data_IF_464239749382
#
_entry.id   IF_464239749382
#
_cell.length_a   1.000
_cell.length_b   1.000
_cell.length_c   1.000
_cell.angle_alpha   90.00
_cell.angle_beta   90.00
_cell.angle_gamma   90.00
#
_symmetry.space_group_name_H-M   'P 1'
#
loop_
_entity.id
_entity.type
_entity.pdbx_description
1 polymer ?
#
# COMPACT_ATOMS: atom_id res chain seq x y z
N UNK A 1 9.18 -8.86 -40.71
CA UNK A 1 8.93 -7.39 -41.41
C UNK A 1 7.38 -7.28 -41.36
N UNK A 2 6.22 -8.39 -41.41
CA UNK A 2 4.56 -7.71 -40.64
C UNK A 2 4.69 -7.14 -39.77
N UNK A 3 5.21 -7.85 -39.01
CA UNK A 3 5.04 -7.26 -37.52
C UNK A 3 5.52 -5.63 -37.03
N UNK A 4 6.33 -5.21 -38.18
CA UNK A 4 7.00 -3.95 -38.05
C UNK A 4 6.71 -2.39 -38.27
N UNK A 5 5.38 -2.71 -40.14
CA UNK A 5 5.26 -2.18 -40.42
C UNK A 5 3.80 -1.75 -39.99
N UNK A 6 2.88 -2.87 -39.13
CA UNK A 6 1.85 -2.70 -38.29
C UNK A 6 1.96 -1.69 -36.88
N UNK A 7 3.28 -1.78 -36.41
CA UNK A 7 3.69 -1.03 -35.29
C UNK A 7 4.28 0.30 -35.64
N UNK A 8 4.70 0.61 -36.36
CA UNK A 8 5.14 1.59 -37.28
C UNK A 8 3.93 2.80 -37.53
N UNK A 9 2.50 1.89 -38.03
CA UNK A 9 1.62 2.63 -38.43
C UNK A 9 1.17 3.07 -36.70
N UNK A 10 0.91 1.99 -36.04
CA UNK A 10 -0.16 2.57 -35.11
C UNK A 10 0.79 3.69 -34.05
N UNK A 11 2.06 3.60 -33.88
CA UNK A 11 2.88 4.58 -33.45
C UNK A 11 2.44 5.57 -34.11
N UNK A 12 2.52 6.03 -35.03
CA UNK A 12 2.01 7.38 -35.94
C UNK A 12 0.85 7.57 -36.04
N UNK A 13 0.00 7.00 -35.66
CA UNK A 13 -1.30 7.25 -35.10
C UNK A 13 -1.52 8.14 -34.30
N UNK A 14 -0.51 7.88 -32.58
CA UNK A 14 -0.40 8.36 -31.72
C UNK A 14 0.91 9.41 -31.39
N UNK A 15 1.54 9.71 -32.57
CA UNK A 15 3.03 10.88 -32.85
C UNK A 15 3.62 10.64 -32.18
N UNK A 16 4.15 8.64 -31.42
CA UNK A 16 4.62 8.34 -30.74
C UNK A 16 6.00 7.48 -31.71
N UNK A 17 6.43 7.81 -33.32
CA UNK A 17 7.08 7.19 -34.20
C UNK A 17 8.55 6.77 -33.79
N UNK A 18 8.90 7.91 -32.89
CA UNK A 18 10.20 8.33 -32.34
C UNK A 18 11.01 7.17 -31.47
N UNK A 19 10.15 6.65 -31.04
CA UNK A 19 10.76 5.18 -30.29
C UNK A 19 11.14 3.94 -30.92
N UNK A 20 10.88 4.45 -32.03
CA UNK A 20 11.84 3.19 -33.11
C UNK A 20 12.85 4.06 -33.51
N UNK A 21 13.61 4.96 -33.20
CA UNK A 21 14.49 5.85 -33.98
C UNK A 21 15.83 5.22 -34.15
N UNK A 22 16.05 4.43 -33.25
CA UNK A 22 17.36 3.28 -33.24
C UNK A 22 17.51 1.90 -33.58
N UNK A 23 16.14 1.47 -33.93
CA UNK A 23 15.64 -0.06 -34.51
C UNK A 23 16.81 -0.24 -35.15
N UNK A 24 17.20 0.16 -35.98
CA UNK A 24 18.23 -0.27 -37.28
C UNK A 24 19.65 -0.84 -36.68
N UNK A 25 19.92 -0.23 -35.45
CA UNK A 25 20.86 -0.26 -34.38
C UNK A 25 20.80 -1.77 -33.28
N UNK A 26 19.67 -1.94 -33.17
CA UNK A 26 19.37 -2.99 -32.07
C UNK A 26 19.63 -4.13 -32.75
N UNK A 27 20.29 -5.31 -31.53
CA UNK A 27 19.54 -6.22 -31.51
C UNK A 27 18.33 -7.09 -31.56
N UNK A 28 18.24 -8.46 -32.10
CA UNK A 28 16.57 -8.99 -32.35
C UNK A 28 16.30 -9.32 -30.63
N UNK A 29 17.07 -9.38 -29.61
CA UNK A 29 16.70 -9.08 -28.83
C UNK A 29 16.28 -7.86 -28.04
N UNK A 30 17.04 -7.19 -28.26
CA UNK A 30 16.75 -5.55 -27.94
C UNK A 30 15.16 -5.30 -28.53
N UNK A 31 15.33 -5.52 -29.69
CA UNK A 31 14.31 -5.21 -30.56
C UNK A 31 12.50 -5.66 -29.90
N UNK A 32 12.62 -7.01 -29.62
CA UNK A 32 11.78 -7.85 -29.29
C UNK A 32 11.57 -7.45 -27.64
N UNK A 33 12.31 -7.00 -27.07
CA UNK A 33 11.98 -6.26 -25.43
C UNK A 33 10.97 -4.80 -25.86
N UNK A 34 11.18 -4.32 -26.79
CA UNK A 34 11.27 -2.49 -27.15
C UNK A 34 9.64 -3.02 -27.61
N UNK A 35 9.25 -4.14 -28.75
CA UNK A 35 8.13 -4.27 -29.10
C UNK A 35 7.33 -4.66 -27.98
N UNK A 36 7.96 -5.80 -26.87
CA UNK A 36 6.68 -6.07 -25.76
C UNK A 36 6.34 -5.14 -24.75
N UNK A 37 7.03 -4.36 -24.78
CA UNK A 37 6.72 -3.33 -23.48
C UNK A 37 6.14 -2.35 -24.12
N UNK A 38 6.00 -2.06 -25.90
CA UNK A 38 4.60 -1.22 -26.65
C UNK A 38 3.55 -1.90 -27.12
N UNK A 39 3.74 -3.55 -27.10
CA UNK A 39 1.96 -4.12 -26.64
C UNK A 39 1.44 -3.75 -25.57
N UNK A 40 2.19 -3.62 -24.76
CA UNK A 40 1.94 -3.64 -23.18
C UNK A 40 0.94 -2.19 -23.14
N UNK A 41 1.05 -1.32 -23.87
CA UNK A 41 0.62 0.51 -23.63
C UNK A 41 -0.57 0.46 -24.72
N UNK A 42 -2.10 0.70 -23.65
CA UNK A 42 -2.87 1.11 -24.20
C UNK A 42 -2.76 2.50 -24.76
N UNK A 43 -2.38 2.64 -25.51
CA UNK A 43 -2.20 4.47 -26.51
C UNK A 43 -3.67 4.89 -26.38
N UNK A 44 -4.56 4.56 -26.41
CA UNK A 44 -5.80 5.45 -26.69
C UNK A 44 -5.98 6.04 -24.76
N UNK A 45 -5.91 5.09 -24.12
CA UNK A 45 -6.17 5.60 -22.88
C UNK A 45 -4.98 6.41 -22.94
N UNK A 46 -3.45 6.35 -22.94
CA UNK A 46 -2.60 7.29 -22.89
C UNK A 46 -2.59 8.65 -23.80
N UNK A 47 -3.27 8.65 -24.87
CA UNK A 47 -3.55 9.89 -25.30
C UNK A 47 -4.29 10.49 -24.95
N UNK A 48 -5.55 10.39 -24.17
CA UNK A 48 -6.82 10.59 -23.31
C UNK A 48 -5.60 11.40 -21.72
N UNK A 49 -4.73 10.90 -21.30
CA UNK A 49 -3.74 10.99 -20.36
C UNK A 49 -2.88 12.34 -20.65
N UNK A 50 -2.61 11.99 -22.09
CA UNK A 50 -1.67 13.38 -22.32
C UNK A 50 -2.56 14.72 -22.97
N UNK A 51 -3.47 13.98 -23.17
CA UNK A 51 -4.49 15.98 -23.71
C UNK A 51 -4.35 16.58 -22.30
N UNK A 52 -4.83 16.09 -20.55
CA UNK A 52 -5.16 16.42 -19.86
C UNK A 52 -6.58 17.12 -19.87
N UNK A 53 -7.41 16.51 -20.54
CA UNK A 53 -8.93 16.89 -20.79
C UNK A 53 -9.88 16.89 -19.49
N UNK A 54 -8.75 16.07 -18.30
CA UNK A 54 -10.29 15.62 -17.13
C UNK A 54 -10.45 16.97 -16.18
N UNK A 55 -11.47 17.86 -16.01
CA UNK A 55 -12.05 18.32 -15.23
C UNK A 55 -11.64 18.77 -13.53
N UNK A 56 -10.54 19.46 -13.63
CA UNK A 56 -10.00 19.35 -12.01
C UNK A 56 -10.84 19.50 -11.54
N UNK A 57 -10.94 18.93 -10.14
CA UNK A 57 -12.21 19.33 -9.18
C UNK A 57 -11.79 20.81 -8.82
N UNK A 58 -12.31 21.92 -7.92
CA UNK A 58 -12.20 22.65 -7.45
C UNK A 58 -12.21 21.87 -5.83
N UNK A 59 -11.01 21.40 -5.36
CA UNK A 59 -10.49 20.92 -4.11
C UNK A 59 -11.09 22.02 -2.82
N UNK A 60 -10.73 22.86 -3.32
CA UNK A 60 -11.43 24.00 -2.03
C UNK A 60 -12.68 23.98 -2.07
N UNK A 61 -13.38 24.34 -2.71
CA UNK A 61 -15.07 24.07 -2.18
C UNK A 61 -15.32 22.98 -1.98
N UNK A 62 -14.16 21.26 -2.95
CA UNK A 62 -14.77 20.28 -2.16
C UNK A 62 -14.40 20.04 -0.56
N UNK A 63 -13.22 20.86 0.21
CA UNK A 63 -12.31 20.31 1.46
C UNK A 63 -13.48 21.79 1.95
N UNK A 64 -13.97 22.57 1.85
CA UNK A 64 -15.03 23.70 2.67
C UNK A 64 -16.62 22.89 2.83
N UNK A 65 -17.25 22.25 1.72
CA UNK A 65 -18.42 21.58 1.29
C UNK A 65 -17.75 20.06 2.52
N UNK A 66 -16.22 19.70 2.76
CA UNK A 66 -16.50 18.06 3.71
C UNK A 66 -17.05 17.93 5.05
N UNK A 67 -17.61 16.88 5.56
CA UNK A 67 -17.95 16.47 6.38
C UNK A 67 -17.06 15.19 7.04
N UNK A 68 -17.29 15.22 7.91
CA UNK A 68 -16.52 14.06 8.47
C UNK A 68 -17.02 12.77 7.84
N UNK A 69 -16.53 10.70 7.58
CA UNK A 69 -16.47 10.41 7.29
C UNK A 69 -17.77 9.32 8.20
N UNK A 70 -18.49 8.14 7.46
CA UNK A 70 -18.96 7.60 8.82
C UNK A 70 -17.70 6.80 9.67
N UNK A 71 -17.44 6.58 10.54
CA UNK A 71 -16.55 6.51 11.26
C UNK A 71 -16.94 5.65 12.44
N UNK A 72 -15.86 4.64 12.90
CA UNK A 72 -15.61 4.22 14.22
C UNK A 72 -14.17 4.93 15.00
N UNK A 73 -14.75 5.59 16.08
CA UNK A 73 -13.86 6.64 16.99
C UNK A 73 -12.66 5.18 17.74
N UNK A 74 -11.20 5.77 18.31
CA UNK A 74 -10.66 4.68 19.19
C UNK A 74 -11.55 4.35 20.27
N UNK A 75 -12.28 5.13 21.00
CA UNK A 75 -12.79 5.01 21.99
C UNK A 75 -14.06 4.11 21.72
N UNK A 76 -14.57 3.72 20.68
CA UNK A 76 -15.64 2.91 19.98
C UNK A 76 -16.96 3.92 20.01
N UNK A 77 -17.10 4.95 19.54
CA UNK A 77 -17.69 5.33 19.25
C UNK A 77 -18.30 6.14 18.01
N UNK A 78 -19.34 6.33 17.48
CA UNK A 78 -19.62 6.36 16.00
C UNK A 78 -20.09 5.59 15.32
N UNK A 79 -20.04 3.96 16.01
CA UNK A 79 -20.50 2.84 15.63
C UNK A 79 -22.23 2.27 16.01
N UNK A 80 -23.07 1.98 15.51
CA UNK A 80 -24.03 0.81 16.23
C UNK A 80 -24.06 -0.35 17.07
N UNK A 81 -22.45 -0.67 16.88
CA UNK A 81 -21.90 -1.75 17.90
C UNK A 81 -20.63 -1.63 18.27
N UNK A 82 -20.44 -2.44 19.72
CA UNK A 82 -19.40 -2.63 20.01
C UNK A 82 -18.43 -2.84 19.50
N UNK A 83 -16.93 -2.33 20.21
CA UNK A 83 -15.47 -3.18 19.29
C UNK A 83 -15.21 -4.39 19.65
N UNK A 84 -16.49 -4.81 20.70
CA UNK A 84 -15.93 -6.60 21.21
C UNK A 84 -16.65 -7.39 19.92
N UNK A 85 -18.13 -6.56 19.71
CA UNK A 85 -18.88 -7.17 18.67
C UNK A 85 -18.26 -7.24 17.40
N UNK A 86 -17.43 -6.18 17.61
CA UNK A 86 -16.85 -6.42 15.92
C UNK A 86 -15.83 -7.06 15.76
N UNK A 87 -15.06 -7.48 16.82
CA UNK A 87 -13.80 -8.12 17.30
C UNK A 87 -14.51 -9.61 17.34
N UNK A 88 -15.69 -9.78 17.54
CA UNK A 88 -15.76 -11.16 17.35
C UNK A 88 -16.18 -11.88 16.01
N UNK A 89 -17.24 -10.79 15.05
CA UNK A 89 -17.14 -11.01 13.79
C UNK A 89 -16.34 -11.54 12.72
N UNK A 90 -15.38 -10.45 13.19
CA UNK A 90 -14.05 -10.77 12.22
C UNK A 90 -13.46 -11.90 12.74
N UNK A 91 -13.02 -12.17 14.10
CA UNK A 91 -12.62 -13.69 14.70
C UNK A 91 -13.51 -14.98 14.01
N UNK A 92 -14.77 -14.79 13.99
CA UNK A 92 -15.46 -15.95 13.24
C UNK A 92 -15.06 -15.62 11.39
N UNK A 93 -14.90 -14.61 10.81
CA UNK A 93 -14.51 -14.41 9.76
C UNK A 93 -13.44 -15.38 9.43
N UNK A 94 -11.92 -14.73 10.37
CA UNK A 94 -10.66 -15.65 10.43
C UNK A 94 -11.01 -17.12 10.73
N UNK A 95 -11.99 -17.40 11.45
CA UNK A 95 -12.23 -18.98 11.37
C UNK A 95 -12.64 -19.94 10.52
N UNK A 96 -13.64 -19.06 10.12
CA UNK A 96 -14.56 -19.39 8.94
C UNK A 96 -13.35 -19.70 7.62
N UNK A 97 -12.21 -19.18 7.30
CA UNK A 97 -11.54 -19.08 6.09
C UNK A 97 -12.07 -17.81 4.95
N UNK A 98 -12.60 -16.73 5.40
CA UNK A 98 -13.64 -15.96 4.54
C UNK A 98 -12.30 -14.27 4.42
N UNK A 99 -10.77 -14.94 5.09
CA UNK A 99 -10.36 -13.98 4.91
C UNK A 99 -8.74 -14.01 4.32
N UNK A 100 -8.24 -13.13 3.30
CA UNK A 100 -6.82 -13.05 3.16
C UNK A 100 -6.14 -12.28 3.15
N UNK A 101 -4.74 -12.09 3.41
CA UNK A 101 -4.04 -10.97 2.97
C UNK A 101 -3.32 -10.12 2.06
N UNK A 102 -2.73 -9.06 1.57
CA UNK A 102 -2.75 -8.82 0.70
C UNK A 102 -1.62 -7.69 1.04
N UNK A 103 -0.28 -7.62 0.76
CA UNK A 103 0.73 -7.00 0.78
C UNK A 103 1.25 -6.25 -0.55
N UNK A 104 1.14 -5.08 -0.83
CA UNK A 104 2.19 -4.15 -1.87
C UNK A 104 3.20 -3.32 -1.46
N UNK A 105 4.15 -4.10 -1.93
CA UNK A 105 5.68 -4.25 -2.34
C UNK A 105 6.48 -3.87 -3.03
N UNK A 106 5.58 -3.28 -4.03
CA UNK A 106 6.22 -2.93 -5.20
C UNK A 106 7.50 -1.79 -5.40
N UNK A 107 7.67 -1.34 -4.37
CA UNK A 107 8.49 -0.35 -3.42
C UNK A 107 10.25 -0.84 -3.30
N UNK A 108 11.52 0.01 -3.82
CA UNK A 108 12.47 -0.18 -3.73
C UNK A 108 13.02 0.45 -2.49
N UNK A 109 13.92 -0.27 -1.80
CA UNK A 109 14.58 0.37 -0.43
C UNK A 109 15.39 1.78 -0.85
N UNK A 110 15.50 2.13 -1.88
CA UNK A 110 16.63 2.91 -2.46
C UNK A 110 16.67 3.99 -1.09
N UNK A 111 15.42 4.79 -0.94
CA UNK A 111 15.35 5.83 -0.21
C UNK A 111 16.03 5.50 1.65
N UNK A 112 15.96 4.68 2.17
CA UNK A 112 16.74 4.23 3.46
C UNK A 112 18.21 3.98 3.08
N UNK A 113 18.42 3.86 1.97
CA UNK A 113 20.07 3.84 1.52
C UNK A 113 19.84 1.75 1.88
N UNK A 114 18.77 1.47 1.33
CA UNK A 114 18.98 -0.02 1.02
C UNK A 114 18.56 -0.66 -0.31
N UNK A 115 19.34 -1.53 -1.14
CA UNK A 115 19.34 -1.48 -2.96
C UNK A 115 18.20 -2.64 -3.04
N UNK A 116 17.66 -3.04 -2.12
CA UNK A 116 16.48 -4.73 -1.98
C UNK A 116 15.36 -3.75 -1.91
N UNK A 117 14.65 -4.84 -2.14
CA UNK A 117 13.06 -4.72 -1.87
C UNK A 117 12.58 -4.23 -0.37
N UNK A 118 12.09 -3.22 -0.79
CA UNK A 118 11.82 -2.47 1.13
C UNK A 118 10.90 -3.89 2.26
N UNK A 119 10.28 -4.80 1.52
CA UNK A 119 9.85 -5.64 2.45
C UNK A 119 10.87 -6.51 2.81
N UNK A 120 12.25 -6.53 2.50
CA UNK A 120 13.81 -7.38 3.08
C UNK A 120 14.13 -6.57 4.05
N UNK A 121 13.62 -5.07 4.10
CA UNK A 121 14.38 -4.35 5.16
C UNK A 121 14.21 -4.82 6.54
N UNK A 122 15.32 -5.07 7.11
CA UNK A 122 15.41 -5.48 8.87
C UNK A 122 14.74 -4.19 9.74
N UNK A 123 13.80 -4.53 10.18
CA UNK A 123 12.85 -3.83 11.18
C UNK A 123 12.98 -4.32 12.51
N UNK A 124 13.06 -5.43 13.04
CA UNK A 124 13.00 -5.70 14.11
C UNK A 124 13.94 -5.08 14.99
N UNK A 125 13.84 -4.56 16.13
CA UNK A 125 14.78 -3.85 17.20
C UNK A 125 15.71 -4.51 17.94
N UNK A 126 15.20 -5.78 18.25
CA UNK A 126 16.12 -6.65 18.70
C UNK A 126 16.31 -8.38 17.96
N UNK A 127 15.42 -8.53 17.15
CA UNK A 127 15.42 -9.69 16.53
C UNK A 127 16.15 -9.49 15.15
N UNK A 128 16.08 -8.41 14.24
CA UNK A 128 16.69 -7.64 13.34
C UNK A 128 15.78 -8.36 12.28
N UNK A 129 14.51 -9.03 12.39
CA UNK A 129 13.43 -9.88 11.13
C UNK A 129 13.33 -8.39 10.42
N UNK A 130 12.95 -8.93 9.58
CA UNK A 130 12.53 -7.90 8.05
C UNK A 130 10.71 -7.88 8.29
N UNK A 131 10.70 -6.75 7.73
CA UNK A 131 9.24 -6.60 7.23
C UNK A 131 8.29 -7.13 7.05
N UNK A 132 8.88 -8.57 5.93
CA UNK A 132 7.75 -9.42 5.34
C UNK A 132 8.16 -10.18 6.78
N UNK A 133 8.85 -10.89 7.26
CA UNK A 133 8.96 -11.67 8.57
C UNK A 133 7.62 -11.50 9.31
N UNK A 134 7.45 -10.09 9.49
CA UNK A 134 6.62 -9.51 10.72
C UNK A 134 5.26 -10.10 10.12
N UNK A 135 5.62 -9.86 8.44
CA UNK A 135 3.65 -10.30 8.18
C UNK A 135 3.68 -11.68 8.39
N UNK A 136 4.98 -12.31 8.08
CA UNK A 136 4.40 -13.51 7.95
C UNK A 136 4.59 -14.04 9.19
N UNK A 137 5.27 -13.88 10.47
CA UNK A 137 5.02 -14.05 11.95
C UNK A 137 3.52 -13.74 12.28
N UNK A 138 3.22 -12.72 12.02
CA UNK A 138 1.65 -12.66 12.09
C UNK A 138 0.90 -14.07 11.63
N UNK A 139 0.93 -13.53 10.16
CA UNK A 139 -0.35 -14.75 9.76
C UNK A 139 0.26 -16.03 10.28
N UNK A 140 1.15 -16.61 10.98
CA UNK A 140 1.00 -18.14 11.10
C UNK A 140 0.61 -17.90 12.67
N UNK A 141 0.50 -16.94 13.34
CA UNK A 141 -0.48 -16.93 14.75
C UNK A 141 -1.09 -16.64 14.68
N UNK A 142 -2.06 -15.82 13.65
CA UNK A 142 -3.78 -16.11 13.35
C UNK A 142 -3.70 -17.24 12.49
N UNK A 143 -3.14 -18.03 12.11
CA UNK A 143 -3.63 -19.31 11.58
C UNK A 143 -3.56 -20.36 12.22
N UNK A 144 -2.57 -20.48 13.64
CA UNK A 144 -2.60 -21.15 14.92
C UNK A 144 -3.74 -20.91 15.75
N UNK A 145 -4.10 -19.21 15.76
CA UNK A 145 -5.24 -19.33 16.88
C UNK A 145 -6.47 -19.96 16.09
N UNK A 146 -7.20 -19.69 15.26
CA UNK A 146 -7.99 -19.98 14.21
C UNK A 146 -8.21 -20.87 13.30
N UNK A 147 -7.25 -21.65 13.58
CA UNK A 147 -7.46 -23.23 12.75
C UNK A 147 -7.80 -23.46 11.34
N UNK A 148 -7.07 -21.83 10.93
CA UNK A 148 -7.05 -21.41 9.04
C UNK A 148 -5.64 -20.77 8.85
N UNK A 149 -5.18 -21.47 7.86
CA UNK A 149 -4.37 -21.08 6.91
C UNK A 149 -4.85 -19.36 6.61
N UNK A 150 -4.49 -17.95 6.02
CA UNK A 150 -4.62 -17.09 5.80
C UNK A 150 -3.73 -17.18 4.43
N UNK A 151 -4.52 -16.82 3.33
CA UNK A 151 -3.49 -16.77 1.87
C UNK A 151 -3.15 -15.49 1.61
N UNK A 152 -1.85 -15.85 1.31
CA UNK A 152 -0.82 -14.29 1.61
C UNK A 152 -0.37 -13.82 -0.19
N UNK A 153 -1.34 -13.27 -0.69
CA UNK A 153 -0.68 -12.06 -1.87
C UNK A 153 0.20 -11.30 -1.99
N UNK A 154 1.29 -11.16 -2.51
CA UNK A 154 1.89 -10.34 -2.79
C UNK A 154 2.33 -9.49 -4.10
N UNK A 155 2.05 -8.41 -3.75
CA UNK A 155 2.12 -7.16 -5.22
C UNK A 155 3.61 -6.46 -5.01
N UNK A 156 4.21 -7.10 -6.49
CA UNK A 156 5.64 -6.55 -6.50
C UNK A 156 5.46 -5.47 -7.83
N UNK A 157 6.83 -4.70 -8.05
CA UNK A 157 7.02 -4.25 -9.45
C UNK A 157 8.07 -5.27 -10.50
N UNK A 158 8.39 -4.61 -11.53
CA UNK A 158 9.30 -5.13 -12.61
C UNK A 158 10.49 -5.18 -11.71
N UNK A 159 10.77 -3.91 -11.05
CA UNK A 159 12.64 -3.86 -9.85
C UNK A 159 12.46 -4.58 -8.75
N UNK A 160 11.08 -5.50 -8.17
CA UNK A 160 11.43 -6.06 -7.00
C UNK A 160 10.79 -7.59 -6.98
N UNK A 161 10.33 -8.02 -8.29
CA UNK A 161 9.68 -9.39 -7.82
C UNK A 161 11.25 -10.21 -8.45
N UNK A 162 11.70 -10.38 -8.88
CA UNK A 162 13.01 -11.45 -9.14
C UNK A 162 13.88 -11.67 -7.47
N UNK A 163 14.07 -10.33 -6.98
CA UNK A 163 14.61 -10.69 -5.67
C UNK A 163 13.64 -10.91 -4.59
N UNK A 164 12.63 -10.60 -4.61
CA UNK A 164 11.62 -10.65 -3.52
C UNK A 164 11.01 -12.51 -3.89
N UNK A 165 10.72 -12.95 -5.16
CA UNK A 165 10.37 -14.58 -5.07
C UNK A 165 11.42 -15.51 -4.47
N UNK A 166 12.73 -15.00 -4.82
CA UNK A 166 14.25 -15.38 -4.54
C UNK A 166 14.36 -14.91 -2.71
N UNK A 167 13.76 -14.32 -2.26
CA UNK A 167 14.17 -14.05 -0.85
C UNK A 167 12.96 -14.91 -0.51
N UNK A 168 11.73 -15.18 -0.67
CA UNK A 168 10.81 -16.33 0.13
C UNK A 168 11.43 -17.37 -0.09
N UNK A 169 11.98 -18.12 -1.37
CA UNK A 169 12.54 -19.54 -1.55
C UNK A 169 13.95 -19.78 -0.71
N UNK A 170 14.83 -18.99 -0.40
CA UNK A 170 15.59 -18.89 0.18
C UNK A 170 15.56 -18.89 1.66
N UNK A 171 14.16 -18.43 2.14
CA UNK A 171 14.08 -18.24 3.41
C UNK A 171 12.93 -19.00 4.13
N UNK A 172 12.88 -20.23 3.23
CA UNK A 172 11.92 -21.41 3.16
C UNK A 172 10.08 -20.84 3.73
N UNK A 173 9.72 -20.05 2.78
CA UNK A 173 8.44 -19.22 2.58
C UNK A 173 8.35 -18.16 3.78
N UNK A 174 9.81 -18.07 5.19
CA UNK A 174 8.93 -17.33 6.29
C UNK A 174 8.35 -18.30 7.16
N UNK A 175 8.19 -19.13 7.16
CA UNK A 175 7.37 -20.53 7.96
C UNK A 175 5.93 -20.93 7.08
N UNK A 176 5.49 -20.36 6.43
CA UNK A 176 4.61 -20.02 5.68
C UNK A 176 4.50 -20.92 4.76
N UNK A 177 3.25 -22.20 4.35
CA UNK A 177 3.23 -23.29 3.50
C UNK A 177 3.55 -22.40 1.49
N UNK A 178 3.94 -22.83 1.18
CA UNK A 178 4.52 -21.96 -0.20
C UNK A 178 3.04 -22.35 -1.33
N UNK A 179 2.14 -23.08 -0.94
CA UNK A 179 1.12 -23.04 -1.90
C UNK A 179 -0.31 -22.02 -1.02
N UNK A 180 0.31 -21.50 -0.26
CA UNK A 180 -0.74 -20.21 0.38
C UNK A 180 0.53 -18.68 0.27
N UNK A 181 0.97 -18.69 -0.61
CA UNK A 181 2.24 -17.33 -0.93
C UNK A 181 2.01 -17.53 -2.65
N UNK A 182 1.26 -16.34 -2.88
CA UNK A 182 1.38 -15.64 -4.39
C UNK A 182 1.69 -14.44 -4.47
N UNK A 183 2.84 -14.24 -5.14
CA UNK A 183 3.31 -13.17 -5.65
C UNK A 183 2.75 -12.50 -6.72
N UNK A 184 2.42 -11.49 -7.26
CA UNK A 184 2.34 -11.24 -8.67
C UNK A 184 3.29 -10.44 -9.08
N UNK A 185 3.12 -9.42 -10.42
CA UNK A 185 3.33 -8.38 -10.47
C UNK A 185 2.11 -6.92 -11.16
N UNK A 186 2.71 -5.74 -10.47
CA UNK A 186 1.51 -4.75 -11.07
C UNK A 186 1.73 -4.62 -12.47
N UNK A 187 1.34 -3.38 -12.79
CA UNK A 187 1.16 -3.04 -14.27
C UNK A 187 2.27 -1.95 -14.40
N UNK A 188 2.68 -1.19 -15.31
CA UNK A 188 3.78 0.12 -15.89
C UNK A 188 2.98 0.83 -16.02
N UNK A 189 3.57 1.90 -16.37
CA UNK A 189 3.07 3.21 -17.27
C UNK A 189 4.15 3.53 -17.71
N UNK A 190 4.37 4.14 -18.98
CA UNK A 190 5.63 5.19 -19.36
C UNK A 190 5.57 5.89 -18.84
N UNK A 191 6.43 6.45 -18.66
CA UNK A 191 7.05 8.19 -18.65
C UNK A 191 6.81 8.82 -20.21
N UNK A 192 6.18 10.42 -19.88
CA UNK A 192 6.25 10.80 -21.23
C UNK A 192 6.54 12.45 -20.52
N UNK A 193 7.01 12.81 -22.11
CA UNK A 193 7.71 14.65 -21.68
C UNK A 193 6.92 15.42 -21.88
N UNK A 194 6.73 16.36 -20.68
CA UNK A 194 6.10 17.23 -19.80
C UNK A 194 5.71 17.91 -20.95
N UNK A 195 6.24 18.49 -22.33
CA UNK A 195 5.99 18.94 -22.84
C UNK A 195 5.34 19.00 -24.19
N UNK A 196 5.70 17.70 -24.52
CA UNK A 196 5.38 17.04 -25.95
C UNK A 196 4.40 15.97 -25.72
N UNK A 197 4.29 15.83 -24.86
CA UNK A 197 3.09 14.25 -24.42
C UNK A 197 4.38 12.86 -25.23
N UNK A 198 5.49 12.96 -25.62
CA UNK A 198 6.22 12.14 -26.38
C UNK A 198 6.84 11.14 -25.37
N UNK A 199 6.21 9.38 -25.64
CA UNK A 199 7.39 8.71 -24.65
C UNK A 199 8.38 9.07 -24.48
N UNK A 200 8.95 8.62 -23.70
CA UNK A 200 10.65 8.50 -22.72
C UNK A 200 11.05 7.18 -22.73
N UNK A 201 12.32 7.13 -23.69
CA UNK A 201 13.57 6.46 -23.82
C UNK A 201 14.81 6.12 -22.75
N UNK A 202 14.17 4.90 -21.79
CA UNK A 202 15.30 4.86 -20.73
C UNK A 202 16.46 4.15 -21.31
N UNK A 203 16.89 3.55 -22.67
CA UNK A 203 17.77 3.07 -23.15
C UNK A 203 17.41 2.84 -24.90
N UNK A 204 18.21 2.94 -25.71
CA UNK A 204 18.39 2.43 -26.94
C UNK A 204 16.68 1.44 -27.46
N UNK A 205 16.90 0.71 -26.26
CA UNK A 205 15.54 -0.16 -26.80
C UNK A 205 14.80 -0.70 -25.42
N UNK A 206 14.92 0.30 -24.78
CA UNK A 206 13.40 0.19 -23.98
C UNK A 206 12.66 1.88 -23.44
N UNK A 207 11.83 1.54 -23.20
CA UNK A 207 11.21 2.71 -22.86
C UNK A 207 11.48 2.95 -21.09
N UNK A 208 10.81 4.29 -20.72
CA UNK A 208 11.11 4.67 -19.40
C UNK A 208 9.66 4.06 -19.22
N UNK A 209 9.97 3.43 -17.88
CA UNK A 209 8.49 2.73 -17.68
C UNK A 209 8.53 3.08 -16.17
N UNK A 210 7.76 3.13 -15.29
CA UNK A 210 7.41 3.63 -14.07
C UNK A 210 6.27 2.26 -13.45
N UNK A 211 6.45 2.22 -12.34
CA UNK A 211 4.84 1.55 -11.21
C UNK A 211 3.53 2.48 -11.97
N UNK A 212 2.71 1.57 -12.20
CA UNK A 212 1.36 2.10 -12.13
C UNK A 212 0.40 2.69 -11.07
N UNK A 213 1.43 2.76 -9.70
CA UNK A 213 0.77 3.06 -8.57
C UNK A 213 0.26 2.05 -8.15
N UNK A 214 0.01 1.98 -6.34
CA UNK A 214 -0.78 1.28 -5.50
C UNK A 214 -1.81 1.02 -6.20
N UNK A 215 -2.84 2.05 -6.42
CA UNK A 215 -4.00 1.36 -7.18
C UNK A 215 -4.23 0.44 -8.67
N UNK A 216 -2.91 0.44 -9.38
CA UNK A 216 -2.71 -0.80 -10.32
C UNK A 216 -2.92 -2.40 -9.43
N UNK A 217 -3.22 -2.38 -8.13
CA UNK A 217 -3.91 -3.42 -7.93
C UNK A 217 -4.75 -4.17 -7.99
N UNK A 218 -5.50 -3.27 -8.06
CA UNK A 218 -7.35 -3.85 -8.95
C UNK A 218 -6.89 -4.44 -9.78
N UNK A 219 -6.44 -4.65 -11.13
CA UNK A 219 -6.10 -4.95 -12.24
C UNK A 219 -5.01 -5.78 -12.21
N UNK A 220 -3.75 -5.45 -11.39
CA UNK A 220 -2.68 -6.55 -11.08
C UNK A 220 -3.22 -7.83 -10.23
N UNK A 221 -4.57 -7.95 -9.69
CA UNK A 221 -4.89 -9.23 -8.83
C UNK A 221 -5.59 -9.93 -10.19
N UNK A 222 -6.77 -9.06 -10.98
CA UNK A 222 -7.63 -9.73 -11.84
C UNK A 222 -6.43 -10.18 -13.01
N UNK A 223 -5.61 -9.82 -13.82
CA UNK A 223 -4.64 -10.27 -14.69
C UNK A 223 -4.16 -11.34 -13.90
N UNK A 224 -4.04 -11.45 -12.55
CA UNK A 224 -2.86 -12.43 -12.32
C UNK A 224 -3.67 -13.94 -11.53
N UNK A 225 -4.52 -13.54 -12.08
CA UNK A 225 -6.01 -14.73 -11.51
C UNK A 225 -6.32 -15.03 -9.56
N UNK A 226 -5.34 -13.81 -8.83
CA UNK A 226 -5.23 -14.07 -7.42
C UNK A 226 -6.75 -13.59 -7.32
N UNK A 227 -7.66 -13.25 -7.60
CA UNK A 227 -8.86 -12.44 -7.28
C UNK A 227 -10.18 -14.32 -7.80
N UNK A 228 -9.42 -14.66 -8.70
CA UNK A 228 -9.90 -16.20 -8.57
C UNK A 228 -9.37 -17.24 -7.76
N UNK A 229 -7.99 -17.28 -7.69
CA UNK A 229 -7.86 -17.97 -5.99
C UNK A 229 -8.11 -17.43 -4.97
N UNK A 230 -8.61 -16.27 -4.76
CA UNK A 230 -9.37 -15.95 -3.69
C UNK A 230 -10.88 -16.51 -3.82
N UNK A 231 -11.28 -16.36 -4.31
CA UNK A 231 -12.38 -17.24 -4.47
C UNK A 231 -12.61 -18.81 -4.58
N UNK A 232 -11.66 -19.26 -5.17
CA UNK A 232 -12.08 -20.57 -5.07
C UNK A 232 -11.48 -21.34 -3.06
N UNK A 233 -10.54 -20.51 -3.15
CA UNK A 233 -10.36 -20.59 -1.47
C UNK A 233 -11.29 -20.27 -0.75
N UNK A 234 -12.48 -19.89 -0.67
CA UNK A 234 -13.35 -19.14 -0.08
C UNK A 234 -13.23 -18.09 0.57
N UNK A 235 -12.07 -17.05 0.31
CA UNK A 235 -11.87 -15.44 0.74
C UNK A 235 -12.77 -14.36 0.18
N UNK A 236 -13.68 -14.20 1.02
CA UNK A 236 -14.65 -12.97 0.93
C UNK A 236 -14.00 -11.77 0.80
N UNK A 237 -12.71 -11.38 2.12
CA UNK A 237 -12.25 -10.40 2.28
C UNK A 237 -10.58 -10.14 2.50
N UNK A 238 -10.27 -9.28 1.39
CA UNK A 238 -8.94 -8.88 1.94
C UNK A 238 -8.62 -7.82 2.61
N UNK A 239 -7.60 -8.16 3.62
CA UNK A 239 -7.01 -7.49 4.19
C UNK A 239 -5.54 -6.53 3.90
N UNK A 240 -6.17 -5.21 3.22
CA UNK A 240 -4.73 -4.97 2.33
C UNK A 240 -3.71 -4.17 3.29
N UNK A 241 -2.63 -4.14 3.17
CA UNK A 241 -1.37 -3.33 3.81
C UNK A 241 -0.23 -2.50 2.54
N UNK A 242 0.22 -1.21 2.98
CA UNK A 242 1.44 -1.16 2.18
C UNK A 242 2.28 -1.82 3.19
N UNK A 243 3.64 -2.52 2.06
CA UNK A 243 4.74 -2.90 2.86
C UNK A 243 5.54 -2.31 3.58
N UNK A 244 5.30 -0.94 4.44
CA UNK A 244 6.30 0.26 5.02
C UNK A 244 6.06 -0.27 6.18
N UNK A 245 4.86 -0.24 6.97
CA UNK A 245 4.40 -0.24 8.30
C UNK A 245 4.51 -1.12 9.37
N UNK A 246 5.84 -1.20 9.92
CA UNK A 246 5.39 -2.15 10.74
C UNK A 246 4.64 -2.92 11.74
N UNK A 247 4.26 -1.87 12.29
CA UNK A 247 3.32 -1.60 13.43
C UNK A 247 1.81 -2.05 12.58
N UNK A 248 1.50 -2.09 11.81
CA UNK A 248 0.34 -2.39 10.87
C UNK A 248 -0.21 -3.40 11.46
N UNK A 249 -1.59 -4.42 11.92
CA UNK A 249 -1.98 -4.73 12.37
C UNK A 249 -2.89 -6.05 11.06
N UNK A 250 -1.80 -6.23 10.29
CA UNK A 250 -2.76 -7.66 9.21
C UNK A 250 -3.53 -8.24 9.64
N UNK A 251 -4.57 -7.94 8.63
CA UNK A 251 -5.93 -8.87 9.30
C UNK A 251 -6.09 -8.85 10.69
N UNK A 252 -6.44 -7.49 11.12
CA UNK A 252 -6.67 -7.57 12.44
C UNK A 252 -8.33 -7.94 12.64
N UNK A 253 -8.38 -8.82 13.28
CA UNK A 253 -10.25 -8.95 13.58
C UNK A 253 -11.05 -7.76 13.96
N UNK A 254 -10.44 -6.68 14.82
CA UNK A 254 -11.17 -5.76 15.06
C UNK A 254 -11.86 -5.13 13.91
N UNK A 255 -10.88 -4.44 13.03
CA UNK A 255 -11.11 -4.01 11.90
C UNK A 255 -11.68 -4.55 11.15
N UNK A 256 -11.73 -5.86 10.65
CA UNK A 256 -12.44 -6.89 9.77
C UNK A 256 -14.01 -6.92 10.20
N UNK A 257 -14.03 -7.06 11.45
CA UNK A 257 -15.25 -6.62 12.34
C UNK A 257 -16.25 -5.59 11.64
N UNK A 258 -15.15 -4.42 12.24
CA UNK A 258 -16.00 -3.32 11.74
C UNK A 258 -16.55 -3.44 10.32
N UNK A 259 -15.76 -3.66 9.21
CA UNK A 259 -15.74 -3.78 8.12
C UNK A 259 -17.20 -4.76 7.68
N UNK A 260 -17.08 -5.71 8.50
CA UNK A 260 -18.69 -6.61 8.31
C UNK A 260 -19.72 -5.95 8.74
N UNK A 261 -19.76 -5.40 9.96
CA UNK A 261 -20.92 -4.45 10.69
C UNK A 261 -21.38 -3.57 9.94
N UNK A 262 -20.43 -2.81 9.83
CA UNK A 262 -20.88 -1.66 8.34
C UNK A 262 -21.13 -2.38 7.02
N UNK A 263 -21.12 -3.38 6.75
CA UNK A 263 -22.15 -3.77 5.09
C UNK A 263 -21.15 -3.32 4.37
N UNK A 264 -19.78 -2.73 4.53
CA UNK A 264 -18.96 -2.12 3.45
C UNK A 264 -18.30 -3.00 2.38
N UNK A 265 -18.03 -2.22 1.59
CA UNK A 265 -17.59 -3.12 0.32
C UNK A 265 -15.69 -2.71 -0.04
N UNK A 266 -15.55 -1.44 1.13
CA UNK A 266 -14.15 -0.66 1.31
C UNK A 266 -13.92 -0.21 2.50
N UNK A 267 -13.37 -1.01 3.42
CA UNK A 267 -13.45 -0.06 4.86
C UNK A 267 -11.74 0.98 5.15
N UNK A 268 -11.40 1.73 5.69
CA UNK A 268 -10.13 2.01 5.85
C UNK A 268 -9.79 1.92 7.23
N UNK A 269 -8.72 1.71 7.57
CA UNK A 269 -8.34 2.44 8.47
C UNK A 269 -7.35 4.04 8.85
N UNK A 270 -7.59 4.89 9.82
CA UNK A 270 -7.15 5.91 9.59
C UNK A 270 -5.95 5.94 11.10
N UNK A 271 -5.46 7.28 10.88
CA UNK A 271 -5.14 8.12 12.28
C UNK A 271 -5.92 9.04 12.34
N UNK A 272 -5.75 9.48 13.46
CA UNK A 272 -6.26 10.92 14.50
C UNK A 272 -5.09 11.92 13.72
N UNK A 273 -5.15 12.92 12.64
CA UNK A 273 -4.15 13.73 12.01
C UNK A 273 -3.67 14.78 13.18
N UNK A 274 -1.81 14.68 13.53
CA UNK A 274 -1.33 15.74 14.50
C UNK A 274 -1.53 16.91 14.96
N UNK A 275 -1.27 17.17 13.57
CA UNK A 275 -1.44 18.36 13.11
C UNK A 275 -2.09 18.71 11.45
N UNK A 276 -3.21 20.03 11.23
CA UNK A 276 -3.75 19.98 10.17
C UNK A 276 -2.76 19.75 8.93
N UNK A 277 -1.63 20.06 8.77
CA UNK A 277 -0.65 19.89 7.36
C UNK A 277 0.03 18.54 7.66
N UNK A 278 -0.54 17.68 8.04
CA UNK A 278 0.36 16.36 8.01
C UNK A 278 0.30 15.36 7.13
N UNK A 279 1.13 15.15 6.16
CA UNK A 279 1.12 14.83 4.72
C UNK A 279 0.42 13.78 4.78
N UNK A 280 -0.69 13.55 4.37
CA UNK A 280 -1.72 12.20 4.99
C UNK A 280 -2.87 12.25 3.75
N UNK A 281 -3.36 11.53 3.00
CA UNK A 281 -4.67 11.83 2.33
C UNK A 281 -5.65 11.62 3.49
N UNK A 282 -6.53 12.61 3.04
CA UNK A 282 -7.59 13.16 4.06
C UNK A 282 -9.10 12.53 4.19
N UNK A 283 -9.75 11.45 4.78
CA UNK A 283 -10.74 10.65 4.41
C UNK A 283 -11.84 11.63 4.77
N UNK A 284 -12.83 12.37 3.57
CA UNK A 284 -13.59 12.87 3.89
C UNK A 284 -15.04 12.07 3.26
N UNK A 285 -16.49 12.98 3.59
CA UNK A 285 -17.21 13.11 2.75
C UNK A 285 -17.28 14.22 2.01
N UNK A 286 -17.54 14.11 0.89
CA UNK A 286 -17.24 15.35 -0.07
C UNK A 286 -17.80 14.86 -1.92
N UNK A 287 -19.39 15.97 -2.31
CA UNK A 287 -20.33 15.64 -3.12
C UNK A 287 -21.43 14.15 -2.52
N UNK A 288 -21.44 14.22 -1.50
CA UNK A 288 -22.16 12.75 -1.05
C UNK A 288 -21.49 11.67 -1.06
N UNK A 289 -20.07 11.30 -1.35
CA UNK A 289 -19.55 10.16 -1.27
C UNK A 289 -18.27 9.98 -0.40
N UNK A 290 -17.51 9.06 0.35
CA UNK A 290 -16.24 9.17 0.60
C UNK A 290 -15.29 9.11 -0.16
N UNK A 291 -14.47 9.78 -0.02
CA UNK A 291 -13.33 10.02 -0.91
C UNK A 291 -11.71 10.68 -0.18
N UNK A 292 -10.68 10.57 -0.74
CA UNK A 292 -9.24 11.18 -0.29
C UNK A 292 -9.37 12.46 -0.76
N UNK A 293 -9.21 13.56 0.20
CA UNK A 293 -8.53 14.85 -0.64
C UNK A 293 -7.26 14.22 0.15
N UNK A 294 -6.33 14.62 -1.22
CA UNK A 294 -4.65 14.61 -1.10
C UNK A 294 -4.32 15.73 -0.34
N UNK A 295 -3.55 15.92 0.03
CA UNK A 295 -2.45 16.75 0.78
C UNK A 295 -1.70 18.10 0.14
N UNK A 296 -1.83 17.87 -1.21
CA UNK A 296 -1.65 18.65 -1.87
C UNK A 296 -2.14 19.70 -2.69
N UNK A 297 -3.31 19.39 -2.89
CA UNK A 297 -3.99 19.49 -3.05
C UNK A 297 -5.05 20.48 -1.92
N UNK A 298 -4.51 20.19 -1.34
CA UNK A 298 -5.58 20.80 0.16
C UNK A 298 -5.49 22.39 0.48
N UNK A 299 -6.23 23.49 0.72
CA UNK A 299 -6.02 24.50 1.17
C UNK A 299 -5.92 24.64 2.44
N UNK A 300 -4.37 25.80 2.89
CA UNK A 300 -4.32 25.71 4.14
C UNK A 300 -5.29 26.13 5.48
N UNK A 301 -6.99 26.89 4.73
CA UNK A 301 -7.76 27.23 5.34
C UNK A 301 -8.33 25.99 5.54
N UNK A 302 -8.32 25.02 4.74
CA UNK A 302 -9.14 23.50 5.14
C UNK A 302 -8.83 22.99 5.22
N UNK A 303 -7.44 22.67 5.63
CA UNK A 303 -6.75 22.07 6.59
C UNK A 303 -6.58 22.63 8.31
N UNK A 304 -6.98 23.39 8.14
CA UNK A 304 -6.96 24.32 9.86
C UNK A 304 -8.62 24.24 10.47
N UNK A 305 -9.57 24.22 9.36
CA UNK A 305 -10.89 24.14 9.92
C UNK A 305 -11.14 22.93 10.74
N UNK A 306 -11.68 23.63 12.00
CA UNK A 306 -12.59 23.25 13.52
C UNK A 306 -14.00 22.79 13.15
N UNK A 307 -14.65 21.72 13.81
CA UNK A 307 -15.71 21.65 14.25
C UNK A 307 -16.08 22.05 15.51
N UNK A 308 -17.62 22.52 15.91
CA UNK A 308 -18.00 22.63 17.10
C UNK A 308 -17.07 22.50 18.14
N UNK A 309 -16.71 21.20 18.22
CA UNK A 309 -15.69 20.79 19.39
C UNK A 309 -14.63 20.86 19.33
N UNK A 310 -14.28 22.01 18.72
CA UNK A 310 -12.29 22.53 18.25
C UNK A 310 -11.87 21.42 17.31
N UNK A 311 -12.20 20.27 17.04
CA UNK A 311 -11.77 19.40 16.32
C UNK A 311 -11.14 19.89 15.00
N UNK A 312 -10.06 19.00 13.95
CA UNK A 312 -9.83 18.86 12.90
C UNK A 312 -11.03 18.90 12.24
N UNK A 313 -12.10 19.17 11.27
CA UNK A 313 -12.98 18.72 10.52
C UNK A 313 -12.38 17.73 9.50
N UNK A 314 -11.07 17.65 9.26
CA UNK A 314 -10.84 17.10 8.52
C UNK A 314 -9.26 16.11 9.26
N UNK A 315 -9.67 14.98 9.69
CA UNK A 315 -9.36 14.53 10.98
C UNK A 315 -8.50 13.53 10.24
N UNK A 316 -9.31 12.15 9.63
CA UNK A 316 -8.92 10.98 9.21
C UNK A 316 -7.59 10.89 8.42
N UNK A 317 -6.61 10.88 8.71
CA UNK A 317 -5.40 10.50 7.80
C UNK A 317 -5.44 9.36 7.80
N UNK A 318 -5.31 8.42 5.97
CA UNK A 318 -5.45 7.56 5.73
C UNK A 318 -4.01 7.38 5.74
N UNK A 319 -3.72 5.63 6.09
CA UNK A 319 -2.44 5.07 6.63
C UNK A 319 -2.46 4.15 5.40
N UNK A 320 -3.04 3.94 4.21
CA UNK A 320 -2.86 2.52 3.68
C UNK A 320 -3.43 1.40 3.42
N UNK A 321 -4.18 1.61 4.70
CA UNK A 321 -5.02 0.36 5.57
C UNK A 321 -6.10 0.21 4.94
N UNK A 322 -6.09 -1.03 4.51
CA UNK A 322 -8.09 -1.34 4.18
C UNK A 322 -8.55 -2.81 3.96
N UNK A 323 -9.79 -3.02 4.38
CA UNK A 323 -10.14 -4.53 4.30
C UNK A 323 -11.40 -4.08 3.37
N UNK A 324 -10.95 -4.47 1.90
CA UNK A 324 -12.28 -4.86 1.00
C UNK A 324 -12.75 -6.24 0.43
N UNK A 325 -13.55 -5.81 0.19
CA UNK A 325 -14.98 -7.02 -0.59
C UNK A 325 -14.18 -7.32 -1.95
N UNK A 326 -14.20 -8.92 -2.09
CA UNK A 326 -13.54 -9.66 -3.26
C UNK A 326 -14.73 -9.32 -4.21
N UNK A 327 -15.66 -9.55 -4.09
CA UNK A 327 -16.96 -9.22 -5.08
C UNK A 327 -16.66 -7.80 -5.45
N UNK A 328 -16.35 -6.71 -4.90
CA UNK A 328 -16.27 -5.36 -4.89
C UNK A 328 -14.86 -5.05 -6.28
N UNK A 329 -14.30 -5.83 -5.34
CA UNK A 329 -12.85 -5.92 -6.45
C UNK A 329 -12.73 -6.39 -8.03
N UNK A 330 -13.49 -7.24 -8.01
CA UNK A 330 -14.30 -8.18 -9.10
C UNK A 330 -14.78 -7.17 -10.65
N UNK A 331 -15.76 -6.66 -9.64
CA UNK A 331 -16.73 -5.61 -10.33
C UNK A 331 -15.96 -4.25 -10.69
N UNK A 332 -15.16 -4.21 -9.93
CA UNK A 332 -14.37 -2.84 -10.35
C UNK A 332 -13.51 -2.94 -11.25
N UNK A 333 -12.89 -3.92 -11.23
CA UNK A 333 -11.76 -4.63 -12.00
C UNK A 333 -12.24 -5.02 -13.78
N UNK A 334 -13.29 -4.88 -14.01
CA UNK A 334 -14.54 -5.14 -15.14
C UNK A 334 -14.67 -3.56 -16.04
N UNK A 335 -14.62 -2.48 -15.06
CA UNK A 335 -15.06 -1.53 -15.36
C UNK A 335 -13.93 -0.62 -16.24
N UNK A 336 -14.23 0.06 -17.16
CA UNK A 336 -12.86 0.62 -17.69
C UNK A 336 -13.05 2.18 -17.00
N UNK A 337 -11.91 2.70 -16.72
CA UNK A 337 -11.53 3.90 -15.67
C UNK A 337 -12.02 3.81 -15.09
N UNK A 338 -12.48 2.66 -13.70
CA UNK A 338 -12.81 2.69 -12.72
C UNK A 338 -11.94 3.33 -11.43
N UNK A 339 -10.63 3.82 -11.62
CA UNK A 339 -9.89 4.20 -11.42
C UNK A 339 -8.91 5.19 -11.82
N UNK A 340 -9.01 6.29 -10.96
CA UNK A 340 -8.27 7.71 -11.99
C UNK A 340 -6.89 7.81 -12.37
N UNK A 341 -6.24 8.20 -13.19
CA UNK A 341 -4.74 8.48 -12.97
C UNK A 341 -4.34 9.94 -12.53
N UNK A 342 -3.59 9.71 -11.84
CA UNK A 342 -2.94 10.90 -10.42
C UNK A 342 -1.68 11.44 -12.03
N UNK A 343 -1.35 12.61 -12.28
CA UNK A 343 -0.13 13.08 -12.89
C UNK A 343 1.23 13.64 -12.08
N UNK A 344 2.30 12.92 -12.03
CA UNK A 344 2.71 13.25 -11.10
C UNK A 344 4.17 14.17 -12.30
N UNK A 345 4.48 15.31 -11.26
CA UNK A 345 6.08 15.94 -12.72
C UNK A 345 7.06 15.39 -11.89
N UNK A 346 8.29 14.43 -12.89
CA UNK A 346 9.54 14.10 -11.84
C UNK A 346 10.50 14.51 -13.26
N UNK A 347 11.59 13.76 -12.28
CA UNK A 347 13.00 13.88 -12.90
C UNK A 347 13.52 12.83 -13.67
N UNK A 348 13.36 12.33 -14.98
CA UNK A 348 13.21 10.78 -15.41
C UNK A 348 14.52 11.05 -16.62
N UNK A 349 15.60 10.23 -16.33
CA UNK A 349 16.71 10.12 -16.99
C UNK A 349 16.00 9.46 -18.34
N UNK A 350 17.01 9.60 -19.19
CA UNK A 350 16.03 9.24 -20.71
C UNK A 350 17.48 9.41 -21.69
N UNK A 351 17.34 8.75 -22.74
CA UNK A 351 18.00 8.99 -24.32
C UNK A 351 17.63 9.59 -25.35
N UNK A 352 18.62 10.71 -25.27
CA UNK A 352 18.65 11.89 -25.61
C UNK A 352 18.12 11.40 -27.74
N UNK A 353 18.14 12.12 -29.16
CA UNK A 353 17.96 11.63 -30.01
C UNK A 353 19.29 11.39 -30.65
N UNK A 354 20.64 11.48 -30.30
CA UNK A 354 21.86 11.24 -30.40
C UNK A 354 22.11 9.80 -29.69
N UNK A 355 21.39 9.62 -29.36
CA UNK A 355 21.93 7.76 -28.37
C UNK A 355 22.37 8.23 -27.25
N UNK A 356 22.57 9.25 -26.27
CA UNK A 356 23.08 9.45 -25.10
C UNK A 356 22.37 10.24 -24.07
N UNK A 357 22.41 9.32 -22.62
CA UNK A 357 21.86 9.36 -21.71
C UNK A 357 21.81 10.95 -20.95
N UNK A 358 21.06 11.04 -20.68
CA UNK A 358 20.75 12.43 -20.24
C UNK A 358 19.80 12.95 -18.83
N UNK A 359 20.75 13.16 -17.59
CA UNK A 359 20.16 13.51 -16.42
C UNK A 359 19.51 14.72 -16.05
N UNK A 360 17.94 14.64 -15.82
CA UNK A 360 17.47 16.45 -16.48
C UNK A 360 17.59 16.27 -14.89
N UNK A 361 18.24 17.97 -14.75
CA UNK A 361 18.38 19.24 -13.90
C UNK A 361 16.75 19.73 -12.94
N UNK A 362 16.06 19.31 -13.89
CA UNK A 362 14.61 19.96 -13.71
C UNK A 362 13.71 18.92 -14.11
N UNK A 363 12.34 18.92 -13.21
CA UNK A 363 11.16 17.74 -13.50
C UNK A 363 11.27 18.20 -15.37
N UNK A 364 10.96 16.87 -15.83
CA UNK A 364 11.45 17.20 -17.88
C UNK A 364 10.37 15.98 -18.08
N UNK A 365 9.23 15.39 -17.11
CA UNK A 365 8.05 14.56 -17.46
C UNK A 365 6.97 14.11 -16.76
N UNK A 366 6.14 13.67 -17.13
CA UNK A 366 4.96 13.50 -16.32
C UNK A 366 4.51 12.16 -16.40
N UNK A 367 4.60 11.19 -14.88
CA UNK A 367 4.32 9.89 -14.64
C UNK A 367 2.69 9.71 -14.15
N UNK A 368 2.37 8.75 -14.10
CA UNK A 368 0.80 8.55 -13.86
C UNK A 368 0.76 7.31 -13.12
N UNK A 369 -0.06 7.65 -12.06
CA UNK A 369 -0.38 6.99 -10.95
C UNK A 369 -1.71 6.80 -10.74
N UNK A 370 -2.18 5.38 -9.88
CA UNK A 370 -3.49 5.16 -9.72
C UNK A 370 -3.47 4.90 -7.92
N UNK A 371 -4.36 5.45 -7.40
CA UNK A 371 -4.10 5.14 -5.66
C UNK A 371 -5.77 4.25 -5.74
N UNK A 372 -4.93 3.33 -4.64
CA UNK A 372 -5.83 2.20 -4.52
C UNK A 372 -7.12 2.92 -3.42
N UNK A 373 -7.28 4.11 -2.87
CA UNK A 373 -7.94 4.80 -2.03
C UNK A 373 -8.89 5.30 -2.91
N UNK A 374 -9.03 5.84 -4.25
CA UNK A 374 -10.15 6.14 -5.07
C UNK A 374 -11.06 5.54 -5.20
N UNK A 375 -10.92 4.15 -4.76
CA UNK A 375 -11.60 3.00 -4.76
C UNK A 375 -13.30 3.72 -4.25
N UNK A 376 -12.83 4.61 -2.52
CA UNK A 376 -14.08 5.14 -2.11
C UNK A 376 -14.82 5.12 -2.55
N UNK A 377 -14.86 6.30 -3.86
CA UNK A 377 -16.38 7.20 -3.87
C UNK A 377 -17.20 5.70 -4.65
N UNK A 378 -16.76 4.82 -4.87
CA UNK A 378 -17.44 3.76 -5.89
C UNK A 378 -17.80 2.30 -5.03
N UNK A 379 -17.23 2.57 -3.48
CA UNK A 379 -17.95 1.69 -2.67
C UNK A 379 -18.99 2.22 -1.90
N UNK A 380 -19.87 0.91 -2.07
CA UNK A 380 -20.51 0.91 -0.88
C UNK A 380 -20.98 0.79 0.80
N UNK A 381 -21.57 1.46 0.99
CA UNK A 381 -21.06 2.05 2.58
C UNK A 381 -19.82 1.79 3.05
N UNK A 382 -19.04 2.62 2.24
CA UNK A 382 -17.40 3.27 2.68
C UNK A 382 -17.50 3.27 3.58
N UNK A 383 -16.39 2.75 5.05
CA UNK A 383 -16.63 3.25 6.68
C UNK A 383 -14.80 3.05 6.74
N UNK A 384 -15.05 4.05 7.73
CA UNK A 384 -13.09 4.36 8.36
C UNK A 384 -13.59 3.53 9.95
N UNK A 385 -12.07 3.33 10.30
CA UNK A 385 -11.94 3.03 11.08
C UNK A 385 -10.71 3.46 12.14
N UNK A 386 -10.68 4.45 12.83
CA UNK A 386 -9.44 5.00 13.65
C UNK A 386 -8.71 3.69 14.28
N UNK A 387 -7.51 4.00 14.44
CA UNK A 387 -6.25 3.41 15.24
C UNK A 387 -5.90 4.32 15.96
N UNK A 388 -5.14 4.28 17.35
CA UNK A 388 -3.94 4.96 17.70
C UNK A 388 -2.96 4.79 16.90
N UNK A 389 -2.10 6.16 16.85
CA UNK A 389 -0.84 5.85 15.90
C UNK A 389 0.18 4.94 16.44
N UNK A 390 0.08 5.22 17.94
CA UNK A 390 0.87 4.36 18.36
C UNK A 390 0.87 2.62 18.64
N UNK A 391 -0.31 2.42 18.04
CA UNK A 391 -0.68 0.61 18.10
C UNK A 391 -1.10 0.29 16.30
N UNK A 392 -0.48 1.06 15.54
CA UNK A 392 -1.05 0.90 14.02
C UNK A 392 -0.46 1.35 13.14
N UNK A 393 0.53 2.89 13.58
CA UNK A 393 1.23 3.12 12.53
C UNK A 393 2.88 4.37 12.46
N UNK A 394 3.53 3.54 12.22
CA UNK A 394 5.00 3.97 12.46
C UNK A 394 5.71 3.68 10.64
N UNK A 395 5.58 4.16 9.60
CA UNK A 395 6.00 3.61 8.20
C UNK A 395 7.77 4.20 8.47
N UNK A 396 8.12 3.29 7.54
CA UNK A 396 9.48 3.25 7.34
C UNK A 396 10.11 4.22 5.75
N UNK A 397 9.57 5.30 5.63
CA UNK A 397 9.59 6.06 4.21
C UNK A 397 11.33 6.40 4.09
N UNK A 398 11.79 7.18 5.19
CA UNK A 398 13.12 7.81 5.04
C UNK A 398 14.82 7.18 5.50
N UNK A 399 15.50 7.50 5.25
CA UNK A 399 16.54 7.32 5.49
C UNK A 399 16.90 7.88 7.21
N UNK A 400 17.60 7.38 8.24
CA UNK A 400 17.90 7.63 9.43
C UNK A 400 18.77 9.23 9.02
N UNK A 401 17.72 10.29 10.07
CA UNK A 401 18.50 11.49 10.02
C UNK A 401 17.62 12.38 9.18
N UNK A 402 16.74 12.07 8.54
CA UNK A 402 15.18 12.55 8.64
C UNK A 402 14.51 13.03 9.64
N UNK A 403 13.28 13.48 9.49
CA UNK A 403 12.61 14.47 10.80
C UNK A 403 12.02 13.66 11.16
N UNK A 404 10.87 12.53 10.47
CA UNK A 404 9.94 11.75 10.59
C UNK A 404 10.52 10.56 9.20
N UNK A 405 9.41 9.29 9.76
CA UNK A 405 9.16 7.92 9.23
C UNK A 405 10.54 7.44 8.46
N UNK A 406 11.32 7.07 10.02
CA UNK A 406 12.34 6.40 9.78
C UNK A 406 12.63 5.49 10.55
N UNK A 407 13.85 4.37 9.96
CA UNK A 407 14.07 3.07 10.55
C UNK A 407 14.23 3.20 12.32
N UNK A 408 14.68 4.26 12.71
CA UNK A 408 15.09 4.58 14.01
C UNK A 408 13.47 4.41 14.66
N UNK A 409 13.11 5.45 14.33
CA UNK A 409 11.56 5.94 14.96
C UNK A 409 10.77 4.67 14.99
N UNK A 410 10.96 3.89 13.73
CA UNK A 410 10.25 2.87 13.78
C UNK A 410 10.15 1.61 14.72
N UNK A 411 11.45 1.21 14.81
CA UNK A 411 12.09 0.67 16.00
C UNK A 411 11.69 0.63 17.19
N UNK A 412 11.69 1.99 17.33
CA UNK A 412 11.57 2.93 18.63
C UNK A 412 10.17 2.93 19.12
N UNK A 413 9.08 3.30 18.01
CA UNK A 413 8.11 2.60 18.22
C UNK A 413 7.17 1.37 18.70
N UNK A 414 7.82 -0.26 17.39
CA UNK A 414 8.09 -1.15 18.38
C UNK A 414 7.98 -1.19 19.57
N UNK A 415 9.33 -0.94 20.46
CA UNK A 415 9.66 -1.10 21.65
C UNK A 415 8.78 -0.42 22.65
N UNK A 416 7.90 0.36 22.19
CA UNK A 416 6.95 1.70 22.87
C UNK A 416 6.18 0.86 23.10
N UNK A 417 5.44 0.20 22.37
CA UNK A 417 4.31 -0.65 22.15
C UNK A 417 4.16 -2.19 22.58
N UNK A 418 5.37 -2.81 22.76
CA UNK A 418 5.73 -4.27 23.68
C UNK A 418 6.05 -3.97 24.88
N UNK A 419 6.68 -2.64 25.57
CA UNK A 419 6.84 -2.01 26.52
C UNK A 419 5.14 -2.02 27.18
N UNK A 420 4.23 -1.25 26.24
CA UNK A 420 3.28 -1.18 27.13
C UNK A 420 2.34 -2.08 27.76
N UNK A 421 2.37 -3.22 26.62
CA UNK A 421 2.22 -4.39 26.47
C UNK A 421 2.45 -5.47 27.87
N UNK A 422 3.81 -5.41 27.74
CA UNK A 422 4.52 -6.32 29.20
C UNK A 422 4.51 -5.67 30.29
N UNK A 423 4.03 -4.11 30.48
CA UNK A 423 3.60 -3.72 31.99
C UNK A 423 2.23 -3.67 32.11
N UNK A 424 1.10 -3.30 31.01
CA UNK A 424 0.07 -4.28 30.90
C UNK A 424 0.22 -5.05 31.42
N UNK A 425 0.72 -5.98 31.18
CA UNK A 425 0.52 -7.38 31.60
C UNK A 425 1.71 -7.81 33.16
N UNK A 426 1.75 -6.97 34.00
CA UNK A 426 2.78 -6.43 35.32
C UNK A 426 3.95 -7.02 35.06
N UNK A 427 4.16 -6.99 34.15
CA UNK A 427 5.95 -6.90 33.98
C UNK A 427 6.32 -5.20 34.33
N UNK A 428 7.48 -5.07 34.56
CA UNK A 428 8.76 -4.48 34.36
C UNK A 428 9.70 -4.02 33.56
N UNK A 429 10.02 -3.06 33.16
CA UNK A 429 10.87 -2.92 31.89
C UNK A 429 11.51 -1.97 32.01
N UNK A 430 13.08 -1.87 32.48
CA UNK A 430 14.03 -0.79 32.50
C UNK A 430 14.25 0.02 31.12
N UNK A 431 14.58 1.45 31.64
CA UNK A 431 14.26 2.62 30.87
C UNK A 431 14.96 2.39 29.14
N UNK A 432 16.33 1.87 29.40
CA UNK A 432 17.28 1.55 28.02
C UNK A 432 17.02 0.00 27.32
N UNK A 433 15.77 -0.60 28.36
CA UNK A 433 16.23 -1.82 27.83
C UNK A 433 15.24 -1.80 26.47
N UNK A 434 15.56 -2.63 24.88
CA UNK A 434 14.31 -2.75 23.99
C UNK A 434 14.07 -4.13 24.24
N UNK A 435 12.79 -4.41 23.97
CA UNK A 435 11.50 -5.03 24.01
C UNK A 435 10.96 -5.47 22.67
N UNK A 436 11.22 -6.76 22.14
CA UNK A 436 10.30 -7.47 21.65
C UNK A 436 9.46 -8.36 21.26
N UNK A 437 8.14 -8.43 20.99
CA UNK A 437 7.29 -9.43 20.93
C UNK A 437 6.79 -10.42 19.26
N UNK A 438 7.25 -11.34 19.43
CA UNK A 438 6.81 -11.93 18.20
C UNK A 438 5.33 -12.33 18.24
N UNK A 439 4.27 -12.04 17.10
CA UNK A 439 2.99 -12.22 17.04
C UNK A 439 2.42 -13.76 17.61
N UNK A 440 3.80 -14.76 17.33
CA UNK A 440 3.39 -16.23 17.66
C UNK A 440 3.49 -16.20 18.98
N UNK A 441 4.38 -16.03 20.03
CA UNK A 441 4.34 -15.11 21.26
C UNK A 441 2.85 -15.04 22.15
N UNK A 442 2.48 -13.59 21.60
CA UNK A 442 1.33 -12.93 21.54
C UNK A 442 0.76 -12.49 20.73
N UNK A 443 -0.57 -12.35 20.31
CA UNK A 443 -1.09 -11.29 19.28
C UNK A 443 -1.52 -10.18 20.03
N UNK A 444 -1.96 -9.73 21.36
CA UNK A 444 -1.98 -8.59 22.50
C UNK A 444 -1.65 -8.90 23.99
N UNK A 445 -1.71 -7.94 24.12
CA UNK A 445 -1.04 -7.84 25.68
C UNK A 445 -1.76 -8.61 26.76
N UNK A 446 -3.52 -9.57 26.65
CA UNK A 446 -4.15 -10.08 27.42
C UNK A 446 -3.72 -11.29 26.77
N UNK A 447 -3.41 -11.51 25.87
CA UNK A 447 -2.89 -13.14 25.79
C UNK A 447 -1.47 -13.07 26.16
N UNK A 448 -0.48 -12.11 26.07
CA UNK A 448 0.97 -12.01 26.62
C UNK A 448 0.75 -12.35 28.99
N UNK A 449 0.09 -11.70 28.52
CA UNK A 449 -0.76 -11.98 30.57
C UNK A 449 -0.71 -13.24 31.08
N UNK A 450 -1.35 -13.92 29.99
CA UNK A 450 -1.42 -15.26 30.19
C UNK A 450 -0.31 -16.33 29.98
N UNK A 451 0.45 -15.71 29.53
CA UNK A 451 2.33 -16.40 29.53
C UNK A 451 3.42 -15.91 30.05
N UNK A 452 3.39 -14.83 30.74
CA UNK A 452 4.49 -14.25 31.45
C UNK A 452 4.24 -14.54 32.71
N UNK A 453 5.53 -14.57 33.65
CA UNK A 453 4.95 -14.46 35.23
C UNK A 453 4.48 -13.61 35.71
N UNK A 454 4.20 -13.41 36.43
CA UNK A 454 3.64 -11.86 37.71
C UNK A 454 4.97 -11.63 37.95
N UNK A 455 4.82 -9.97 38.09
CA UNK A 455 6.39 -9.22 38.12
C UNK A 455 7.71 -9.62 37.72
N UNK A 456 7.59 -10.24 36.41
CA UNK A 456 8.91 -10.45 35.43
C UNK A 456 9.17 -9.15 35.53
N UNK A 457 10.62 -9.00 35.85
CA UNK A 457 11.93 -7.92 35.55
C UNK A 457 11.96 -8.31 34.23
N UNK A 458 12.77 -7.34 33.81
CA UNK A 458 13.21 -6.99 32.20
C UNK A 458 14.45 -5.87 32.21
N UNK A 459 15.79 -6.58 32.23
CA UNK A 459 16.90 -5.70 32.69
C UNK A 459 17.95 -5.67 31.42
N UNK A 460 17.76 -6.47 30.36
CA UNK A 460 18.33 -6.35 29.33
C UNK A 460 17.45 -6.86 27.94
N UNK A 461 18.10 -6.11 26.93
CA UNK A 461 17.24 -6.20 25.51
C UNK A 461 16.70 -7.89 25.50
N UNK A 462 15.38 -7.96 24.50
CA UNK A 462 14.73 -8.88 25.02
C UNK A 462 13.78 -9.46 24.09
N UNK A 463 14.15 -10.32 23.32
CA UNK A 463 12.93 -11.17 22.27
C UNK A 463 12.18 -11.79 22.69
N UNK A 464 10.66 -12.42 22.61
CA UNK A 464 9.57 -12.80 23.43
C UNK A 464 9.55 -13.82 22.23
N UNK A 465 10.14 -14.75 21.73
CA UNK A 465 10.01 -15.95 20.67
C UNK A 465 9.06 -17.26 21.27
N UNK A 466 8.46 -17.52 19.90
CA UNK A 466 7.21 -18.80 19.89
C UNK A 466 7.37 -19.49 20.70
#
# INVERSE_FOLDING_TARGET
>A
MKNLESLQTRLASFSQSHVLRFWDELSPSEQARLVSQLEEIDFEQLAKLIADEDEKPDFAALAAAAEAPPAVRVDGSGAGWTVEQAQQAGEAALAAGEVGAIVVAGGQGTRLGFEQPKGMFPVGPVSNRTLFQFFADRLLALAEKYGKSIPFYIMTSEATDAETRAYFEQNDYLGLSPDEVLIFRQGTMPAVDAATGQLLLASKSSLALSPDGHGGTVQALQRSGALDDAKHRGVRHLSYIQVDNPLVNLCDPALIGHHLMSQSELTTQVIRKRYPMEKVGNIAVAGGVVQVIEYSDLPVAAAEARDAKGELKLWAGSIGVHVIQIDFLCRISKQVGALPFHRASKKVPFVDAAGQLVEPSEPNATKFERFIFDLLPSAKNAFVVEVAAADGFAPVKNADGAENDTPKLAKEAIVSQHRRWLEAAGATVAEDVKVEINPRYALSSAQLAKKIPQNLKIEVDRYFDS
#
